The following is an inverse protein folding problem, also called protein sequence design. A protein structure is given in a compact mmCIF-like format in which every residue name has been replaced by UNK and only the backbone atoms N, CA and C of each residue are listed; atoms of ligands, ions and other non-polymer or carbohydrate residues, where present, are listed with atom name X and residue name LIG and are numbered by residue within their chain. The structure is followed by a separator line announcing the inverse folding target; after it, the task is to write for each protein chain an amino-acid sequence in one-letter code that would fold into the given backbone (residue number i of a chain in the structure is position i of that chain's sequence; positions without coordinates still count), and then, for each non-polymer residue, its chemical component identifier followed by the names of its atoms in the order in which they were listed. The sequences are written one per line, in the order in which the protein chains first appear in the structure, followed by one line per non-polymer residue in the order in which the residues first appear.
data_IF_028227779117
#
_entry.id   IF_028227779117
#
_cell.length_a   1.000
_cell.length_b   1.000
_cell.length_c   1.000
_cell.angle_alpha   90.00
_cell.angle_beta   90.00
_cell.angle_gamma   90.00
#
_symmetry.space_group_name_H-M   'P 1'
#
loop_
_entity.id
_entity.type
_entity.pdbx_description
1 polymer ?
#
# COMPACT_ATOMS: atom_id res chain seq x y z
N UNK A 1 19.33 3.80 -18.76
CA UNK A 1 17.55 3.77 -18.18
C UNK A 1 17.85 4.28 -17.15
N UNK A 2 16.65 5.21 -16.39
CA UNK A 2 16.86 5.91 -15.65
C UNK A 2 16.20 5.34 -14.34
N UNK A 3 16.73 5.34 -13.13
CA UNK A 3 16.64 5.14 -11.74
C UNK A 3 15.72 6.12 -10.87
N UNK A 4 14.61 5.36 -10.13
CA UNK A 4 14.19 6.52 -9.69
C UNK A 4 14.38 6.43 -7.97
N UNK A 5 14.48 7.49 -7.34
CA UNK A 5 14.80 7.75 -5.71
C UNK A 5 13.68 7.77 -4.81
N UNK A 6 12.75 7.53 -5.53
CA UNK A 6 11.11 7.73 -4.77
C UNK A 6 10.07 6.93 -5.90
N UNK A 7 9.61 5.84 -4.94
CA UNK A 7 8.61 5.06 -5.39
C UNK A 7 6.97 5.45 -4.78
N UNK A 8 6.19 5.49 -5.41
CA UNK A 8 4.61 6.18 -4.47
C UNK A 8 3.50 5.03 -5.93
N UNK A 9 3.19 4.08 -4.86
CA UNK A 9 2.33 3.34 -4.97
C UNK A 9 1.24 2.95 -4.78
N UNK A 10 0.12 2.50 -5.06
CA UNK A 10 -1.12 2.27 -4.65
C UNK A 10 -1.81 0.84 -5.27
N UNK A 11 -1.30 -0.16 -4.96
CA UNK A 11 -1.93 -1.63 -5.67
C UNK A 11 -3.00 -1.45 -5.63
N UNK A 12 -3.69 -2.21 -6.60
CA UNK A 12 -5.05 -2.57 -6.85
C UNK A 12 -5.17 -4.28 -6.00
N UNK A 13 -5.34 -3.81 -4.90
CA UNK A 13 -5.72 -5.31 -4.00
C UNK A 13 -6.31 -5.88 -4.26
N UNK A 14 -6.39 -7.18 -4.84
CA UNK A 14 -7.86 -8.52 -4.24
C UNK A 14 -7.75 -8.59 -3.23
N UNK A 15 -9.28 -8.35 -2.74
CA UNK A 15 -9.71 -8.80 -1.14
C UNK A 15 -10.29 -10.15 -1.30
N UNK A 16 -9.76 -10.99 -0.14
CA UNK A 16 -10.07 -12.05 0.15
C UNK A 16 -11.30 -12.73 0.10
N UNK A 17 -12.77 -11.47 0.54
CA UNK A 17 -14.09 -11.84 0.88
C UNK A 17 -14.46 -11.39 -0.47
N UNK A 18 -15.07 -12.42 -1.20
CA UNK A 18 -16.11 -12.11 -2.32
C UNK A 18 -17.06 -11.03 -2.10
N UNK A 19 -16.62 -10.08 -2.78
CA UNK A 19 -17.23 -8.72 -2.87
C UNK A 19 -18.86 -9.04 -3.55
N UNK A 20 -19.80 -8.39 -2.99
CA UNK A 20 -20.89 -8.65 -3.80
C UNK A 20 -20.96 -8.33 -5.33
N UNK A 21 -21.57 -8.79 -6.21
CA UNK A 21 -21.45 -8.68 -7.76
C UNK A 21 -21.27 -6.72 -8.09
N UNK A 22 -22.19 -5.93 -7.43
CA UNK A 22 -22.26 -4.75 -7.43
C UNK A 22 -21.63 -3.62 -6.85
N UNK A 23 -19.94 -4.36 -6.45
CA UNK A 23 -19.19 -3.70 -5.43
C UNK A 23 -17.76 -4.39 -6.32
N UNK A 24 -17.65 -4.95 -7.20
CA UNK A 24 -16.41 -4.73 -8.22
C UNK A 24 -15.87 -3.28 -8.53
N UNK A 25 -14.87 -3.40 -8.62
CA UNK A 25 -13.94 -2.43 -9.28
C UNK A 25 -13.81 -2.05 -10.72
N UNK A 26 -13.91 -0.71 -10.89
CA UNK A 26 -14.13 -0.41 -12.38
C UNK A 26 -12.83 -0.92 -13.35
N UNK A 27 -11.83 -1.55 -12.22
CA UNK A 27 -10.28 -2.14 -12.75
C UNK A 27 -10.35 -3.20 -12.48
N UNK A 28 -9.25 -4.27 -13.22
CA UNK A 28 -8.65 -5.33 -12.69
C UNK A 28 -7.83 -5.30 -11.38
N UNK A 29 -8.15 -6.49 -10.52
CA UNK A 29 -7.29 -6.74 -9.15
C UNK A 29 -6.30 -7.21 -9.15
N UNK A 30 -5.42 -7.12 -8.45
CA UNK A 30 -4.30 -7.98 -8.74
C UNK A 30 -3.98 -9.20 -7.14
N UNK A 31 -3.41 -9.80 -7.23
CA UNK A 31 -2.97 -11.00 -5.94
C UNK A 31 -1.83 -10.07 -5.15
N UNK A 32 -1.04 -10.44 -4.31
CA UNK A 32 -0.25 -10.35 -3.34
C UNK A 32 0.80 -10.70 -4.55
N UNK A 33 0.51 -11.99 -4.83
CA UNK A 33 2.13 -12.68 -5.43
C UNK A 33 1.98 -11.72 -7.06
N UNK A 34 1.53 -11.15 -7.63
CA UNK A 34 1.26 -10.74 -9.03
C UNK A 34 2.21 -9.27 -8.61
N UNK A 35 1.63 -8.61 -7.47
CA UNK A 35 2.01 -7.11 -6.68
C UNK A 35 3.92 -7.17 -6.83
N UNK A 36 4.13 -8.32 -5.85
CA UNK A 36 5.35 -8.92 -5.34
C UNK A 36 6.26 -9.26 -6.76
N UNK A 37 5.73 -9.53 -7.73
CA UNK A 37 6.32 -9.38 -9.14
C UNK A 37 6.39 -8.62 -9.75
N UNK A 38 6.12 -7.05 -9.87
CA UNK A 38 5.97 -5.97 -10.40
C UNK A 38 7.76 -5.63 -10.68
N UNK A 39 8.38 -5.06 -11.62
CA UNK A 39 9.27 -5.09 -11.62
C UNK A 39 10.08 -3.52 -11.33
N UNK A 40 9.34 -3.58 -9.89
CA UNK A 40 10.27 -1.97 -9.02
C UNK A 40 11.41 -2.18 -8.95
N UNK A 41 12.09 -3.50 -8.98
CA UNK A 41 13.68 -3.52 -8.33
C UNK A 41 14.22 -3.47 -9.56
N UNK A 42 13.99 -3.08 -11.10
CA UNK A 42 14.35 -2.88 -11.96
C UNK A 42 14.71 -1.06 -12.30
N UNK A 43 13.52 -0.22 -11.31
CA UNK A 43 13.48 0.50 -11.67
C UNK A 43 13.38 1.92 -10.60
N UNK A 44 14.64 1.40 -9.52
CA UNK A 44 14.69 1.80 -7.63
C UNK A 44 16.45 2.34 -7.96
N UNK A 45 16.61 3.24 -7.82
CA UNK A 45 17.90 3.77 -7.44
C UNK A 45 18.89 3.05 -5.79
N UNK A 46 19.30 2.83 -5.65
CA UNK A 46 20.40 2.00 -4.43
C UNK A 46 19.70 2.78 -3.02
N UNK A 47 19.47 4.47 -2.92
CA UNK A 47 19.26 4.72 -2.12
C UNK A 47 17.51 5.50 -2.42
N UNK A 48 16.68 5.06 -1.98
CA UNK A 48 15.18 5.79 -2.42
C UNK A 48 14.50 5.13 -1.06
N UNK A 49 13.35 5.81 -1.39
CA UNK A 49 12.07 5.70 -0.40
C UNK A 49 11.32 5.36 -1.30
N UNK A 50 10.27 4.17 -0.42
CA UNK A 50 8.96 3.87 -0.66
C UNK A 50 7.96 4.19 0.13
N UNK A 51 6.91 4.80 -0.49
CA UNK A 51 5.22 5.26 0.06
C UNK A 51 4.48 4.41 -0.64
N UNK A 52 3.85 3.02 0.72
CA UNK A 52 3.08 2.09 -0.62
C UNK A 52 1.61 2.21 0.15
N UNK A 53 0.92 2.39 -0.27
CA UNK A 53 -0.67 2.40 0.05
C UNK A 53 -1.18 1.23 0.65
N UNK A 54 -1.67 0.93 1.56
CA UNK A 54 -2.56 -0.26 2.32
C UNK A 54 -3.92 -0.30 3.19
N UNK A 55 -4.02 -1.50 2.66
CA UNK A 55 -5.61 -1.37 3.96
C UNK A 55 -5.27 -2.02 4.70
N UNK A 56 -5.63 -1.64 5.54
CA UNK A 56 -5.18 -2.23 7.34
C UNK A 56 -5.47 -3.86 7.13
N UNK A 57 -6.56 -4.66 6.25
CA UNK A 57 -6.75 -5.86 6.14
C UNK A 57 -5.75 -6.65 5.50
N UNK A 58 -4.52 -5.99 4.48
CA UNK A 58 -3.34 -6.07 3.53
C UNK A 58 -1.74 -5.88 4.48
N UNK A 59 -1.98 -5.09 6.05
CA UNK A 59 -1.19 -4.49 6.30
C UNK A 59 0.85 -5.32 6.05
N UNK A 60 -0.01 -6.96 6.30
CA UNK A 60 0.93 -8.26 6.26
C UNK A 60 1.64 -8.10 5.13
N UNK A 61 0.43 -8.78 4.10
CA UNK A 61 0.80 -8.35 2.83
C UNK A 61 1.59 -7.19 1.75
N UNK A 62 0.91 -5.82 2.52
CA UNK A 62 1.68 -4.91 2.15
C UNK A 62 3.35 -4.89 2.67
N UNK A 63 3.67 -5.30 3.66
CA UNK A 63 4.90 -5.30 4.41
C UNK A 63 5.77 -6.60 3.13
N UNK A 64 4.94 -7.62 3.56
CA UNK A 64 6.13 -8.64 2.60
C UNK A 64 6.07 -7.91 0.91
N UNK A 65 5.47 -7.06 0.33
CA UNK A 65 5.19 -6.31 -0.80
C UNK A 65 6.92 -5.60 -0.80
N UNK A 66 6.48 -4.97 0.22
CA UNK A 66 7.57 -3.57 0.33
C UNK A 66 9.07 -4.63 0.46
N UNK A 67 9.14 -5.28 1.50
CA UNK A 67 10.41 -6.32 1.72
C UNK A 67 10.99 -7.21 0.23
N UNK A 68 10.31 -7.54 -0.78
CA UNK A 68 9.78 -8.44 -2.14
C UNK A 68 10.36 -7.31 -2.83
N UNK A 69 10.29 -6.19 -3.18
CA UNK A 69 10.83 -4.93 -3.77
C UNK A 69 12.06 -4.63 -3.46
N UNK A 70 12.93 -4.58 -2.31
CA UNK A 70 13.86 -4.41 -1.49
C UNK A 70 13.92 -3.52 -0.77
N UNK A 71 12.89 -2.97 -0.18
CA UNK A 71 12.52 -2.42 0.66
C UNK A 71 12.53 -2.08 2.34
N UNK A 72 13.27 -1.85 3.30
CA UNK A 72 13.01 -2.18 4.73
C UNK A 72 12.07 -1.71 5.17
N UNK A 73 11.10 -1.98 5.83
CA UNK A 73 9.87 -1.04 6.75
C UNK A 73 10.24 0.07 7.79
N UNK A 74 10.00 1.13 8.05
CA UNK A 74 10.52 2.00 8.98
C UNK A 74 9.16 2.53 9.55
N UNK A 75 7.94 3.77 9.29
CA UNK A 75 7.62 3.98 9.97
C UNK A 75 5.73 3.91 8.83
N UNK A 76 4.27 4.45 9.05
CA UNK A 76 3.72 4.69 8.34
C UNK A 76 3.00 6.20 8.37
N UNK A 77 2.42 6.42 7.60
CA UNK A 77 1.57 7.76 7.11
C UNK A 77 -0.07 6.99 7.29
N UNK A 78 -0.73 7.89 8.31
CA UNK A 78 -1.94 7.51 8.48
C UNK A 78 -3.32 8.32 7.73
N UNK A 79 -3.79 8.08 6.76
CA UNK A 79 -4.97 8.89 6.05
C UNK A 79 -6.26 8.58 7.11
N UNK A 80 -6.63 9.53 7.91
CA UNK A 80 -7.76 10.15 8.36
C UNK A 80 -8.63 10.37 7.71
N UNK A 81 -9.76 9.21 8.02
CA UNK A 81 -11.04 9.90 6.75
C UNK A 81 -12.09 11.01 7.36
N UNK A 82 -11.92 11.81 6.68
CA UNK A 82 -13.35 12.64 7.23
C UNK A 82 -14.32 12.72 5.86
N UNK A 83 -15.73 12.99 6.62
CA UNK A 83 -16.52 13.77 5.51
C UNK A 83 -16.56 15.16 5.45
N UNK A 84 -17.40 15.79 4.68
CA UNK A 84 -17.09 17.18 4.38
C UNK A 84 -17.55 18.03 5.30
N UNK A 85 -18.15 17.48 6.49
CA UNK A 85 -18.56 18.33 7.37
C UNK A 85 -17.31 17.99 8.68
N UNK A 86 -16.38 17.35 8.62
CA UNK A 86 -15.19 17.20 9.70
C UNK A 86 -15.51 15.95 10.74
N UNK A 87 -16.65 15.40 10.58
CA UNK A 87 -16.98 13.80 11.37
C UNK A 87 -15.97 12.88 10.53
N UNK A 88 -15.71 11.76 11.34
CA UNK A 88 -15.19 10.69 10.96
C UNK A 88 -15.81 9.97 10.06
N UNK A 89 -15.35 9.60 8.71
CA UNK A 89 -15.97 8.60 7.78
C UNK A 89 -15.36 7.31 7.87
N UNK A 90 -16.28 6.58 8.24
CA UNK A 90 -16.25 5.33 8.42
C UNK A 90 -16.93 3.65 7.64
N UNK A 91 -16.26 2.66 7.30
CA UNK A 91 -16.85 1.72 6.15
C UNK A 91 -17.29 0.89 7.44
N UNK A 92 -17.61 -0.08 6.62
CA UNK A 92 -19.43 -1.34 7.00
C UNK A 92 -17.83 -1.97 8.22
N UNK A 93 -17.18 -2.42 8.01
CA UNK A 93 -15.90 -3.23 8.71
C UNK A 93 -16.37 -4.48 9.00
N UNK A 94 -15.75 -5.75 9.40
CA UNK A 94 -16.08 -7.15 9.99
C UNK A 94 -15.94 -6.98 11.31
N UNK A 95 -14.62 -7.09 11.55
CA UNK A 95 -14.37 -6.80 13.12
C UNK A 95 -14.57 -5.07 13.89
N UNK A 96 -13.70 -4.17 13.07
CA UNK A 96 -13.85 -3.19 13.62
C UNK A 96 -13.94 -2.05 12.30
N UNK A 97 -15.01 -0.83 12.49
CA UNK A 97 -14.79 0.21 11.49
C UNK A 97 -13.57 0.74 11.05
N UNK A 98 -13.03 0.60 10.24
CA UNK A 98 -12.07 1.42 9.26
C UNK A 98 -12.71 2.75 8.85
N UNK A 99 -11.95 3.54 9.52
CA UNK A 99 -11.79 5.55 9.57
C UNK A 99 -10.52 5.62 8.80
N UNK A 100 -9.72 5.12 8.45
CA UNK A 100 -8.54 5.39 8.66
C UNK A 100 -7.70 4.80 6.94
N UNK A 101 -7.02 5.44 6.38
CA UNK A 101 -6.09 4.51 5.40
C UNK A 101 -4.59 4.74 5.56
N UNK A 102 -3.60 3.31 5.28
CA UNK A 102 -2.22 3.52 5.72
C UNK A 102 -1.52 3.43 4.51
N UNK A 103 -0.32 4.55 4.54
CA UNK A 103 0.71 4.32 3.87
C UNK A 103 2.18 3.82 4.64
N UNK A 104 2.43 2.65 4.20
CA UNK A 104 3.63 2.36 4.33
C UNK A 104 4.94 3.01 3.74
N UNK A 105 5.67 3.13 4.95
CA UNK A 105 6.84 3.89 4.60
C UNK A 105 8.36 3.46 4.30
N UNK A 106 9.03 2.92 3.02
CA UNK A 106 10.18 2.10 3.59
C UNK A 106 11.26 2.71 3.00
N UNK A 107 12.59 2.30 3.11
CA UNK A 107 14.09 2.80 2.14
C UNK A 107 15.01 1.39 1.95
N UNK A 108 15.34 1.63 0.48
CA UNK A 108 16.40 1.02 0.15
C UNK A 108 17.31 1.72 0.45
N UNK A 109 18.42 0.85 1.71
CA UNK A 109 19.50 1.08 2.21
C UNK A 109 19.31 2.26 2.91
N UNK A 110 19.70 2.48 4.32
CA UNK A 110 19.70 3.26 5.00
C UNK A 110 20.20 4.78 4.05
N UNK A 111 19.82 6.02 4.42
CA UNK A 111 20.43 7.55 4.78
C UNK A 111 20.98 7.67 5.91
N UNK A 112 21.98 7.52 6.33
CA UNK A 112 23.31 7.71 7.34
C UNK A 112 23.44 9.39 7.17
N UNK A 113 23.12 10.09 8.04
CA UNK A 113 23.11 11.43 8.26
C UNK A 113 25.12 12.15 7.99
#
# INVERSE_FOLDING_TARGET
MKLYRTIYADPPWCFRDKLDPTRRKPYPEMTTEEIKKLPIKKLVADKAHLYLWCVHTHLKEGLEVMESWGFQYKTLIVWRKLTKHGKLWFGMGHYFRASVEICLFGVKREFTY
#
